data_IF_141707477973
#
_entry.id   IF_141707477973
#
_cell.length_a   1.000
_cell.length_b   1.000
_cell.length_c   1.000
_cell.angle_alpha   90.00
_cell.angle_beta   90.00
_cell.angle_gamma   90.00
#
_symmetry.space_group_name_H-M   'P 1'
#
loop_
_entity.id
_entity.type
_entity.pdbx_description
1 polymer ?
#
# COMPACT_ATOMS: atom_id res chain seq x y z
N UNK A 1 -11.43 -11.11 3.12
CA UNK A 1 -10.16 -10.70 3.56
C UNK A 1 -10.58 -9.43 2.78
N UNK A 2 -9.87 -7.91 3.20
CA UNK A 2 -10.17 -7.20 2.27
C UNK A 2 -8.62 -6.27 1.70
N UNK A 3 -7.91 -6.79 2.75
CA UNK A 3 -6.09 -6.52 2.47
C UNK A 3 -5.50 -7.55 2.13
N UNK A 4 -4.31 -7.15 1.88
CA UNK A 4 -3.21 -8.81 1.56
C UNK A 4 -1.99 -7.95 1.94
N UNK A 5 -1.12 -8.47 2.82
CA UNK A 5 0.32 -7.85 2.95
C UNK A 5 1.42 -8.88 2.52
N UNK A 6 2.14 -8.85 1.62
CA UNK A 6 3.19 -9.35 0.96
C UNK A 6 4.03 -9.07 1.40
N UNK A 7 5.10 -9.64 2.10
CA UNK A 7 6.72 -9.01 2.96
C UNK A 7 7.78 -10.20 2.29
N UNK A 8 8.81 -9.53 1.79
CA UNK A 8 10.13 -10.58 2.06
C UNK A 8 10.37 -10.43 3.63
N UNK A 9 11.26 -11.50 3.93
CA UNK A 9 11.10 -11.02 5.03
C UNK A 9 13.18 -10.53 4.87
N UNK A 10 13.44 -10.10 6.27
CA UNK A 10 14.27 -8.95 6.54
C UNK A 10 15.66 -9.79 7.29
N UNK A 11 16.70 -9.77 7.50
CA UNK A 11 17.70 -10.04 8.42
C UNK A 11 18.07 -9.05 8.81
N UNK A 12 17.56 -8.12 10.03
CA UNK A 12 17.62 -6.92 10.69
C UNK A 12 18.77 -6.84 11.35
N UNK A 13 19.59 -5.80 11.31
CA UNK A 13 20.77 -6.11 12.20
C UNK A 13 20.56 -6.12 13.88
N UNK A 14 20.99 -7.11 14.54
CA UNK A 14 21.15 -7.73 16.16
C UNK A 14 19.85 -8.44 16.13
N UNK A 15 19.30 -9.26 14.96
CA UNK A 15 18.32 -10.50 15.26
C UNK A 15 19.67 -11.85 14.85
N UNK A 16 19.23 -12.82 15.66
CA UNK A 16 19.94 -14.24 15.27
C UNK A 16 19.70 -14.43 13.64
N UNK A 17 18.70 -14.36 13.05
CA UNK A 17 18.83 -14.45 11.28
C UNK A 17 20.07 -13.51 10.38
N UNK A 18 19.83 -12.30 11.37
CA UNK A 18 21.36 -11.63 10.54
C UNK A 18 23.05 -11.74 10.91
N UNK A 19 22.65 -12.40 12.10
CA UNK A 19 24.40 -13.16 12.66
C UNK A 19 24.64 -14.37 11.97
N UNK A 20 23.84 -15.39 11.68
CA UNK A 20 23.68 -16.42 11.06
C UNK A 20 24.07 -15.92 9.46
N UNK A 21 23.26 -15.47 8.86
CA UNK A 21 23.88 -14.43 7.03
C UNK A 21 24.99 -14.17 7.21
N UNK A 22 25.38 -13.60 8.08
CA UNK A 22 26.70 -12.68 8.15
C UNK A 22 27.77 -13.83 8.10
N UNK A 23 27.82 -14.76 9.26
CA UNK A 23 28.75 -15.49 9.41
C UNK A 23 28.33 -16.60 8.17
N UNK A 24 27.36 -16.85 7.09
CA UNK A 24 27.53 -17.56 6.03
C UNK A 24 27.73 -16.80 5.02
N UNK A 25 28.02 -15.17 5.15
CA UNK A 25 28.95 -13.89 4.22
C UNK A 25 27.90 -14.10 3.38
N UNK A 26 26.73 -14.04 3.02
CA UNK A 26 25.09 -13.69 2.75
C UNK A 26 24.36 -12.68 2.73
N UNK A 27 24.73 -11.99 3.44
CA UNK A 27 24.87 -10.37 3.86
C UNK A 27 25.61 -9.50 2.11
N UNK A 28 24.63 -8.47 2.00
CA UNK A 28 25.43 -7.95 0.85
C UNK A 28 25.87 -6.73 1.71
N UNK A 29 27.08 -6.11 1.32
CA UNK A 29 27.58 -5.04 1.53
C UNK A 29 26.67 -3.26 1.47
N UNK A 30 26.64 -3.28 -0.14
CA UNK A 30 26.21 -1.92 -0.44
C UNK A 30 24.88 -1.77 -0.40
N UNK A 31 24.12 -1.70 1.31
CA UNK A 31 22.38 -1.79 1.22
C UNK A 31 22.52 -0.67 1.85
N UNK A 32 21.63 0.30 1.85
CA UNK A 32 21.29 1.58 2.25
C UNK A 32 19.94 0.59 3.69
N UNK A 33 20.19 0.83 4.86
CA UNK A 33 19.93 0.44 6.34
C UNK A 33 18.59 1.56 6.05
N UNK A 34 18.39 2.31 5.22
CA UNK A 34 17.17 3.21 5.33
C UNK A 34 16.09 2.55 4.31
N UNK A 35 16.75 1.58 3.47
CA UNK A 35 15.87 1.26 2.41
C UNK A 35 15.53 -0.54 2.58
N UNK A 36 16.05 -1.31 4.04
CA UNK A 36 15.94 -2.32 4.16
C UNK A 36 14.48 -2.81 5.00
N UNK A 37 13.40 -2.57 3.27
CA UNK A 37 12.04 -2.90 3.54
C UNK A 37 11.88 -3.75 3.07
N UNK A 38 10.62 -4.70 3.47
CA UNK A 38 9.93 -6.12 2.61
C UNK A 38 9.57 -6.04 1.62
N UNK A 39 9.17 -4.28 0.96
CA UNK A 39 8.74 -4.63 0.21
C UNK A 39 9.48 -4.13 -1.14
N UNK A 40 10.78 -4.42 -1.28
CA UNK A 40 11.43 -4.15 -3.15
C UNK A 40 12.23 -5.92 -3.34
N UNK A 41 13.44 -5.58 -2.63
CA UNK A 41 14.12 -6.98 -3.24
C UNK A 41 14.91 -7.77 -1.64
N UNK A 42 15.56 -8.68 -1.63
CA UNK A 42 16.36 -9.11 -0.49
C UNK A 42 17.04 -8.11 -0.35
N UNK A 43 17.97 -8.01 0.46
CA UNK A 43 18.97 -7.40 0.54
C UNK A 43 20.28 -8.71 1.62
N UNK A 44 20.24 -9.21 1.12
CA UNK A 44 20.90 -10.97 1.36
C UNK A 44 20.89 -11.79 0.60
N UNK A 45 21.73 -12.13 -0.39
CA UNK A 45 21.96 -13.48 -1.20
C UNK A 45 20.86 -15.01 -0.32
N UNK A 46 19.62 -15.17 -1.28
CA UNK A 46 18.48 -15.98 -0.41
C UNK A 46 19.18 -17.65 -1.31
N UNK A 47 19.37 -18.73 -0.41
CA UNK A 47 19.68 -19.59 -1.00
C UNK A 47 19.00 -20.50 -3.00
N UNK A 48 18.15 -19.78 -2.65
CA UNK A 48 17.46 -20.49 -3.77
C UNK A 48 16.78 -19.55 -4.74
N UNK A 49 16.64 -18.27 -4.66
CA UNK A 49 15.67 -17.04 -5.25
C UNK A 49 16.80 -16.12 -5.32
N UNK A 50 16.99 -15.88 -6.36
CA UNK A 50 17.58 -14.16 -6.55
C UNK A 50 16.96 -13.13 -6.45
N UNK A 51 17.28 -11.67 -6.19
CA UNK A 51 17.21 -10.66 -5.63
C UNK A 51 16.25 -10.13 -7.00
N UNK A 52 16.18 -10.17 -8.16
CA UNK A 52 15.70 -9.93 -9.04
C UNK A 52 14.61 -10.82 -8.99
N UNK A 53 14.21 -12.33 -8.80
CA UNK A 53 12.70 -13.12 -8.48
C UNK A 53 12.26 -12.15 -7.48
N UNK A 54 12.97 -12.52 -6.22
CA UNK A 54 12.16 -12.46 -5.16
C UNK A 54 11.21 -10.78 -5.20
N UNK A 55 11.80 -9.75 -6.16
CA UNK A 55 10.95 -8.60 -6.49
C UNK A 55 9.86 -9.01 -7.70
N UNK A 56 9.78 -10.08 -8.29
CA UNK A 56 9.49 -10.89 -9.21
C UNK A 56 8.16 -11.33 -8.86
N UNK A 57 8.36 -12.12 -7.76
CA UNK A 57 7.41 -13.21 -7.14
C UNK A 57 6.66 -11.70 -6.31
N UNK A 58 7.06 -11.16 -5.43
CA UNK A 58 6.16 -10.03 -4.67
C UNK A 58 5.62 -9.44 -5.32
N UNK A 59 5.49 -8.50 -7.14
CA UNK A 59 4.81 -8.25 -7.64
C UNK A 59 4.04 -8.77 -8.21
N UNK A 60 4.39 -10.16 -8.41
CA UNK A 60 3.20 -11.28 -9.33
C UNK A 60 2.55 -11.40 -7.98
N UNK A 61 2.56 -11.60 -6.34
CA UNK A 61 1.88 -11.86 -5.56
C UNK A 61 0.46 -10.68 -5.44
N UNK A 62 1.17 -9.58 -5.46
CA UNK A 62 0.09 -8.11 -5.20
C UNK A 62 -0.93 -7.97 -6.80
N UNK A 63 -0.53 -8.52 -8.04
CA UNK A 63 -0.56 -8.61 -8.98
C UNK A 63 -2.31 -9.37 -8.44
N UNK A 64 -1.80 -10.81 -8.69
CA UNK A 64 -2.48 -11.99 -9.08
C UNK A 64 -3.85 -11.96 -7.73
N UNK A 65 -2.89 -11.31 -6.73
CA UNK A 65 -4.08 -10.42 -5.30
C UNK A 65 -5.41 -9.58 -6.09
N UNK A 66 -4.81 -8.63 -6.82
CA UNK A 66 -5.71 -8.23 -7.78
C UNK A 66 -6.54 -8.46 -8.83
N UNK A 67 -6.05 -9.50 -9.62
CA UNK A 67 -6.75 -9.77 -10.82
C UNK A 67 -7.88 -11.14 -10.07
N UNK A 68 -7.58 -11.70 -8.56
CA UNK A 68 -8.74 -12.71 -8.53
C UNK A 68 -9.63 -12.28 -7.74
N UNK A 69 -8.79 -11.14 -6.72
CA UNK A 69 -10.02 -10.70 -5.43
C UNK A 69 -10.59 -9.11 -5.68
N UNK A 70 -9.67 -8.59 -6.92
CA UNK A 70 -10.08 -7.05 -7.72
C UNK A 70 -9.45 -6.29 -6.66
N UNK A 71 -10.04 -4.78 -7.04
CA UNK A 71 -9.79 -3.87 -5.94
C UNK A 71 -10.28 -3.52 -4.34
N UNK A 72 -9.04 -3.24 -3.39
CA UNK A 72 -8.91 -3.38 -2.22
C UNK A 72 -10.60 -2.77 -1.52
N UNK A 73 -11.00 -1.39 -2.54
CA UNK A 73 -11.82 -0.64 -2.05
C UNK A 73 -12.80 -1.44 -2.59
N UNK A 74 -13.34 -1.90 -3.30
CA UNK A 74 -14.64 -3.01 -3.74
C UNK A 74 -14.49 -4.02 -2.97
N UNK A 75 -13.47 -4.53 -2.01
CA UNK A 75 -14.07 -5.69 -0.80
C UNK A 75 -14.04 -5.06 0.21
N UNK A 76 -13.77 -3.71 0.62
CA UNK A 76 -13.84 -2.83 2.18
C UNK A 76 -15.61 -2.43 1.62
N UNK A 77 -15.65 -2.19 0.84
CA UNK A 77 -17.34 -1.83 0.18
C UNK A 77 -18.48 -3.29 0.29
N UNK A 78 -17.43 -4.60 0.22
CA UNK A 78 -18.55 -5.58 0.49
C UNK A 78 -18.68 -5.91 1.67
N UNK A 79 -17.69 -5.69 2.54
CA UNK A 79 -17.57 -6.20 3.60
C UNK A 79 -18.38 -4.73 4.62
N UNK A 80 -18.26 -3.78 4.55
CA UNK A 80 -18.85 -2.33 5.00
C UNK A 80 -20.47 -2.64 4.67
N UNK A 81 -20.64 -3.39 3.95
CA UNK A 81 -21.89 -3.81 3.16
C UNK A 81 -22.93 -4.55 4.28
N UNK A 82 -22.16 -5.92 3.87
CA UNK A 82 -22.53 -6.87 4.84
C UNK A 82 -22.44 -6.54 6.51
N UNK A 83 -21.38 -5.93 7.11
CA UNK A 83 -21.69 -5.19 8.31
C UNK A 83 -23.14 -4.39 8.75
N UNK A 84 -23.24 -3.35 7.74
CA UNK A 84 -24.07 -2.27 7.45
C UNK A 84 -25.96 -3.45 7.74
N UNK A 85 -25.77 -5.01 6.71
CA UNK A 85 -27.33 -5.59 6.90
C UNK A 85 -26.94 -6.35 7.91
N UNK A 86 -26.34 -6.46 8.71
CA UNK A 86 -26.10 -7.38 9.95
C UNK A 86 -26.35 -6.53 10.97
N UNK A 87 -26.31 -5.11 11.26
CA UNK A 87 -26.30 -4.55 12.38
C UNK A 87 -27.14 -3.15 12.36
N UNK A 88 -27.50 -2.80 10.89
CA UNK A 88 -28.79 -1.94 10.85
C UNK A 88 -30.04 -1.72 11.76
N UNK A 89 -30.40 -3.04 12.53
CA UNK A 89 -31.68 -3.31 13.00
C UNK A 89 -31.36 -3.43 14.55
N UNK A 90 -29.85 -3.87 14.96
CA UNK A 90 -29.54 -4.43 16.28
C UNK A 90 -30.34 -3.58 17.29
N UNK A 91 -30.65 -4.21 18.21
CA UNK A 91 -31.66 -3.68 19.84
C UNK A 91 -30.21 -2.73 20.47
N UNK A 92 -28.94 -3.11 20.02
CA UNK A 92 -28.58 -1.77 21.22
C UNK A 92 -28.42 -0.67 19.85
N UNK A 93 -28.79 0.48 20.74
CA UNK A 93 -27.99 1.82 19.51
C UNK A 93 -26.87 2.39 19.26
N UNK A 94 -26.08 1.77 20.44
CA UNK A 94 -24.57 2.32 20.04
C UNK A 94 -24.07 1.17 19.00
N UNK A 95 -24.60 0.22 18.74
CA UNK A 95 -24.21 -0.91 17.15
C UNK A 95 -24.41 -0.03 16.67
N UNK A 96 -25.98 0.35 16.37
CA UNK A 96 -26.65 0.75 14.99
C UNK A 96 -25.88 2.09 14.88
N UNK A 97 -25.45 2.87 16.03
CA UNK A 97 -25.25 4.15 15.61
C UNK A 97 -23.77 4.47 14.76
N UNK A 98 -22.64 3.23 15.28
CA UNK A 98 -21.40 2.58 14.80
C UNK A 98 -21.54 2.66 13.30
N UNK A 99 -22.41 1.38 12.94
CA UNK A 99 -22.86 1.07 11.31
C UNK A 99 -23.27 2.15 10.94
N UNK A 100 -24.22 2.68 11.16
CA UNK A 100 -24.97 4.04 10.62
C UNK A 100 -23.54 4.98 9.65
N UNK A 101 -22.67 5.01 11.02
CA UNK A 101 -21.33 5.52 10.74
C UNK A 101 -20.69 5.01 9.46
N UNK A 102 -20.14 4.13 9.61
CA UNK A 102 -19.48 3.13 9.24
C UNK A 102 -19.85 3.10 7.19
N UNK A 103 -21.15 2.75 7.88
CA UNK A 103 -22.18 3.17 5.92
C UNK A 103 -22.15 4.49 5.30
N UNK A 104 -22.34 5.58 5.88
CA UNK A 104 -22.14 6.84 5.27
C UNK A 104 -21.54 6.94 4.07
N UNK A 105 -20.01 6.63 3.82
CA UNK A 105 -19.08 6.43 3.37
C UNK A 105 -19.53 5.63 1.76
N UNK A 106 -20.22 4.65 1.94
CA UNK A 106 -21.28 3.56 1.46
C UNK A 106 -22.26 4.06 0.31
N UNK A 107 -22.78 5.16 1.51
CA UNK A 107 -24.32 6.13 0.79
C UNK A 107 -23.52 7.37 -0.33
N UNK A 108 -22.22 8.03 0.31
CA UNK A 108 -22.04 9.35 0.09
C UNK A 108 -20.97 9.53 -1.61
N UNK A 109 -19.78 8.25 -1.09
CA UNK A 109 -19.35 7.92 -2.29
C UNK A 109 -18.23 7.12 -3.03
N UNK A 110 -18.30 5.39 -2.12
CA UNK A 110 -18.28 4.87 -2.93
C UNK A 110 -19.34 3.54 -3.64
N UNK A 111 -20.26 4.05 -3.97
CA UNK A 111 -20.97 3.96 -5.64
C UNK A 111 -20.62 4.76 -6.74
N UNK A 112 -20.03 5.99 -6.69
CA UNK A 112 -18.92 6.53 -7.83
C UNK A 112 -17.55 5.60 -8.01
N UNK A 113 -17.09 5.08 -6.98
CA UNK A 113 -15.82 4.75 -7.15
C UNK A 113 -16.07 2.93 -7.03
N UNK A 114 -16.99 2.37 -7.28
CA UNK A 114 -17.62 1.81 -7.76
C UNK A 114 -17.97 1.33 -9.17
N UNK A 115 -18.57 2.27 -9.41
CA UNK A 115 -19.17 2.58 -10.95
C UNK A 115 -17.58 2.84 -11.86
N UNK A 116 -16.94 3.30 -11.20
CA UNK A 116 -15.51 3.61 -12.13
C UNK A 116 -15.00 2.65 -12.03
N UNK A 117 -14.26 1.77 -10.93
CA UNK A 117 -13.76 0.27 -10.95
C UNK A 117 -14.64 -0.73 -12.27
N UNK A 118 -15.87 -0.68 -11.81
CA UNK A 118 -16.50 -2.07 -13.06
C UNK A 118 -15.95 -1.45 -14.26
N UNK A 119 -15.95 -0.38 -14.84
CA UNK A 119 -15.91 0.61 -16.16
C UNK A 119 -13.88 0.19 -16.21
N UNK A 120 -13.76 0.83 -15.45
CA UNK A 120 -11.75 0.27 -15.49
C UNK A 120 -11.80 -1.26 -15.72
N UNK A 121 -12.11 -1.92 -14.96
CA UNK A 121 -11.95 -3.35 -15.08
C UNK A 121 -12.45 -4.24 -16.08
N UNK A 122 -13.64 -3.56 -17.14
CA UNK A 122 -14.54 -4.38 -18.17
C UNK A 122 -13.64 -5.04 -19.05
N UNK A 123 -12.44 -3.75 -19.73
CA UNK A 123 -11.74 -4.63 -20.44
C UNK A 123 -10.78 -5.48 -20.38
N UNK A 124 -10.60 -5.44 -19.34
CA UNK A 124 -9.25 -6.52 -18.56
C UNK A 124 -9.17 -7.12 -17.52
N UNK A 125 -10.39 -7.33 -17.16
CA UNK A 125 -10.81 -8.12 -16.09
C UNK A 125 -12.53 -8.28 -16.02
N UNK A 126 -13.16 -9.12 -16.53
CA UNK A 126 -14.48 -8.65 -17.18
C UNK A 126 -15.54 -9.53 -15.37
N UNK A 127 -14.97 -10.73 -15.42
CA UNK A 127 -15.48 -11.48 -14.23
C UNK A 127 -15.27 -10.86 -12.77
N UNK A 128 -14.02 -10.49 -12.20
CA UNK A 128 -14.68 -9.14 -11.51
C UNK A 128 -14.70 -7.57 -12.12
N UNK A 129 -15.18 -7.29 -12.87
CA UNK A 129 -16.50 -6.06 -13.23
C UNK A 129 -17.35 -6.45 -13.08
N UNK A 130 -17.75 -7.44 -13.06
CA UNK A 130 -19.27 -8.23 -12.77
C UNK A 130 -19.24 -8.19 -11.26
N UNK A 131 -18.58 -8.70 -10.57
CA UNK A 131 -19.16 -8.52 -9.30
C UNK A 131 -18.79 -7.50 -8.24
N UNK A 132 -18.26 -6.32 -9.11
CA UNK A 132 -18.18 -4.92 -8.65
C UNK A 132 -19.43 -4.34 -9.42
N UNK A 133 -20.11 -4.74 -10.46
CA UNK A 133 -21.21 -4.38 -10.83
C UNK A 133 -22.65 -4.79 -9.90
N UNK A 134 -22.44 -5.97 -9.32
CA UNK A 134 -23.01 -6.44 -8.72
C UNK A 134 -23.34 -5.96 -7.54
N UNK A 135 -22.40 -5.58 -6.74
CA UNK A 135 -21.82 -5.05 -5.37
C UNK A 135 -22.83 -3.84 -5.62
N UNK A 136 -22.38 -2.65 -6.75
CA UNK A 136 -22.87 -1.48 -7.35
C UNK A 136 -24.34 -1.80 -6.69
N UNK A 137 -25.20 -2.28 -7.76
CA UNK A 137 -26.44 -2.41 -7.77
C UNK A 137 -27.32 -2.74 -6.57
N UNK A 138 -26.23 -3.56 -5.56
CA UNK A 138 -26.80 -4.01 -4.19
C UNK A 138 -26.66 -2.64 -3.05
N UNK A 139 -25.54 -1.44 -3.25
CA UNK A 139 -25.46 -0.79 -2.67
C UNK A 139 -26.97 0.25 -2.94
N UNK A 140 -26.82 0.39 -4.06
CA UNK A 140 -28.10 1.00 -5.23
C UNK A 140 -29.32 0.87 -4.50
N UNK A 141 -29.81 -0.73 -3.92
CA UNK A 141 -30.98 -1.04 -3.39
C UNK A 141 -31.02 -0.56 -1.90
N UNK A 142 -30.19 -0.79 -1.09
CA UNK A 142 -29.84 -0.57 0.17
C UNK A 142 -29.99 0.69 0.49
N UNK A 143 -29.69 1.69 -0.45
CA UNK A 143 -29.49 3.24 -0.18
C UNK A 143 -30.60 3.96 -0.77
N UNK A 144 -31.35 3.60 -2.04
CA UNK A 144 -32.00 3.90 -2.85
C UNK A 144 -31.58 4.95 -3.90
N UNK A 145 -32.65 6.00 -4.62
CA UNK A 145 -31.93 5.93 -5.95
C UNK A 145 -31.41 7.26 -5.90
N UNK A 146 -31.25 8.39 -4.92
CA UNK A 146 -30.12 9.12 -4.66
C UNK A 146 -28.63 8.81 -4.84
N UNK A 147 -28.46 7.38 -4.08
CA UNK A 147 -27.16 7.05 -4.15
C UNK A 147 -26.90 6.60 -5.67
N UNK A 148 -27.39 5.86 -6.29
CA UNK A 148 -27.83 5.83 -7.81
C UNK A 148 -27.33 7.09 -8.42
N UNK A 149 -27.81 8.14 -8.61
CA UNK A 149 -27.59 9.21 -9.08
C UNK A 149 -26.24 10.11 -9.18
N UNK A 150 -25.92 9.95 -8.23
CA UNK A 150 -24.56 10.40 -7.61
C UNK A 150 -23.54 9.67 -8.13
N UNK A 151 -24.11 8.49 -7.86
CA UNK A 151 -22.76 7.40 -8.23
C UNK A 151 -22.69 7.64 -9.85
N UNK A 152 -23.94 7.77 -10.83
CA UNK A 152 -23.68 8.01 -11.97
C UNK A 152 -22.74 9.65 -12.90
N UNK A 153 -23.10 10.97 -11.61
CA UNK A 153 -22.95 12.35 -11.84
C UNK A 153 -21.46 12.05 -11.91
N UNK A 154 -20.26 11.12 -10.72
CA UNK A 154 -19.75 11.50 -10.30
C UNK A 154 -18.44 10.13 -10.69
N UNK A 155 -19.07 8.64 -11.14
CA UNK A 155 -17.85 7.84 -11.24
C UNK A 155 -17.47 8.60 -12.57
N UNK A 156 -17.90 8.95 -13.37
CA UNK A 156 -17.34 9.87 -14.83
C UNK A 156 -16.09 10.20 -14.78
N UNK A 157 -16.32 11.17 -13.52
CA UNK A 157 -15.19 11.94 -13.14
C UNK A 157 -13.79 11.61 -12.37
N UNK A 158 -14.47 10.41 -11.48
CA UNK A 158 -13.57 9.54 -10.85
C UNK A 158 -13.00 8.77 -12.05
N UNK A 159 -13.66 8.36 -12.59
CA UNK A 159 -12.53 7.20 -13.79
C UNK A 159 -11.55 8.12 -14.35
N UNK A 160 -11.88 9.12 -14.58
CA UNK A 160 -11.00 10.23 -15.76
C UNK A 160 -9.75 10.46 -14.98
N UNK A 161 -9.98 10.90 -13.77
CA UNK A 161 -9.39 11.34 -12.69
C UNK A 161 -7.97 10.15 -12.09
N UNK A 162 -8.63 8.69 -12.17
CA UNK A 162 -7.84 7.53 -11.99
C UNK A 162 -7.04 7.12 -13.17
N UNK A 163 -7.48 7.71 -14.33
CA UNK A 163 -6.87 7.43 -15.78
C UNK A 163 -6.34 8.62 -15.63
N UNK A 164 -6.29 9.69 -15.18
CA UNK A 164 -4.79 10.89 -15.19
C UNK A 164 -3.77 10.71 -14.51
N UNK A 165 -4.22 9.97 -13.64
CA UNK A 165 -3.16 9.67 -12.31
C UNK A 165 -2.47 8.50 -12.36
N UNK A 166 -2.91 7.02 -13.35
CA UNK A 166 -2.08 6.43 -14.24
C UNK A 166 -1.01 6.99 -14.14
N UNK A 167 -1.61 7.50 -15.51
CA UNK A 167 -0.54 8.46 -16.28
C UNK A 167 0.32 9.46 -15.69
N UNK A 168 -0.18 9.98 -14.54
CA UNK A 168 1.46 10.96 -13.64
C UNK A 168 2.46 9.70 -12.90
N UNK A 169 1.93 8.84 -12.63
CA UNK A 169 2.47 7.65 -12.39
C UNK A 169 3.54 7.36 -13.00
N UNK A 170 2.85 6.83 -14.35
CA UNK A 170 3.48 5.98 -15.18
C UNK A 170 5.22 7.38 -15.60
N UNK A 171 4.52 8.30 -15.93
CA UNK A 171 5.47 9.53 -15.86
C UNK A 171 6.43 9.69 -15.11
N UNK A 172 6.72 9.08 -13.80
CA UNK A 172 7.37 8.94 -13.03
C UNK A 172 7.11 10.27 -11.50
N UNK A 173 5.67 10.64 -11.35
CA UNK A 173 5.42 11.09 -10.17
C UNK A 173 4.95 10.36 -9.28
N UNK A 174 5.97 10.85 -8.01
CA UNK A 174 5.94 10.14 -7.13
C UNK A 174 5.41 11.35 -5.70
N UNK A 175 4.57 10.15 -4.86
CA UNK A 175 4.40 10.95 -3.67
C UNK A 175 5.23 11.14 -2.56
N UNK A 176 6.29 11.58 -2.76
CA UNK A 176 6.56 11.33 -1.30
C UNK A 176 6.78 12.64 -0.23
N UNK A 177 5.90 12.87 0.78
CA UNK A 177 6.23 13.78 2.02
C UNK A 177 6.88 14.23 1.95
N UNK A 178 7.10 15.49 2.99
CA UNK A 178 8.33 16.08 3.09
C UNK A 178 8.83 15.42 4.07
N UNK A 179 10.62 15.40 3.96
CA UNK A 179 10.97 15.00 5.34
C UNK A 179 10.28 15.78 6.22
N UNK A 180 10.02 15.35 7.61
CA UNK A 180 9.93 16.04 8.99
C UNK A 180 10.81 15.45 9.34
N UNK A 181 11.59 16.50 9.91
CA UNK A 181 12.78 16.33 11.27
C UNK A 181 11.95 17.17 12.68
N UNK A 182 11.63 16.14 13.89
CA UNK A 182 11.40 16.68 15.02
C UNK A 182 12.45 16.37 15.71
N UNK A 183 12.99 16.71 16.38
CA UNK A 183 13.91 16.44 17.29
C UNK A 183 13.34 16.63 18.97
N UNK A 184 13.37 15.63 19.69
CA UNK A 184 13.27 15.64 21.50
C UNK A 184 14.22 14.68 21.95
N UNK A 185 14.47 15.61 23.04
CA UNK A 185 15.45 15.07 23.94
C UNK A 185 16.74 14.86 23.56
N UNK A 186 16.92 15.65 22.78
CA UNK A 186 18.52 15.38 21.55
C UNK A 186 19.42 16.47 23.23
N UNK A 187 20.54 15.73 23.59
CA UNK A 187 21.40 15.93 24.20
C UNK A 187 22.64 15.63 23.04
N UNK A 188 23.03 16.87 22.69
CA UNK A 188 24.56 16.58 21.95
C UNK A 188 25.72 15.99 22.98
N UNK A 189 25.67 14.99 22.34
CA UNK A 189 26.80 13.86 23.33
C UNK A 189 28.82 14.63 23.19
N UNK A 190 29.03 15.05 24.13
CA UNK A 190 29.92 15.75 24.40
C UNK A 190 30.74 15.06 23.14
N UNK A 191 31.58 15.95 22.31
CA UNK A 191 32.64 15.64 21.14
C UNK A 191 33.46 14.41 21.62
N UNK A 192 32.97 13.34 21.02
CA UNK A 192 33.79 11.73 21.09
C UNK A 192 35.28 12.06 21.60
N UNK A 193 35.83 11.92 22.72
CA UNK A 193 36.90 12.27 22.92
C UNK A 193 37.96 11.08 21.68
N UNK A 194 38.39 11.16 20.75
CA UNK A 194 39.68 10.43 20.06
C UNK A 194 38.46 9.42 19.24
N UNK A 195 38.82 9.87 18.10
CA UNK A 195 38.31 8.53 17.15
C UNK A 195 39.39 7.87 17.17
N UNK A 196 39.23 6.65 17.29
CA UNK A 196 40.24 5.30 17.16
C UNK A 196 40.25 5.33 15.29
N UNK A 197 41.50 5.25 14.58
CA UNK A 197 41.67 5.36 13.37
C UNK A 197 41.17 4.46 12.50
N UNK A 198 39.69 3.84 12.76
CA UNK A 198 39.49 3.12 11.41
C UNK A 198 38.11 3.42 10.56
N UNK A 199 38.32 4.85 10.77
CA UNK A 199 37.08 5.67 10.24
C UNK A 199 37.71 6.68 9.16
N UNK A 200 38.88 7.27 9.21
CA UNK A 200 39.44 8.07 8.36
C UNK A 200 39.21 7.84 6.99
N UNK A 201 39.02 6.87 6.50
CA UNK A 201 39.58 6.43 4.97
C UNK A 201 38.16 6.42 4.12
N UNK A 202 36.92 7.15 5.04
CA UNK A 202 35.68 7.03 4.50
C UNK A 202 35.16 8.81 4.15
N UNK A 203 36.46 9.55 4.50
CA UNK A 203 36.13 11.17 4.09
C UNK A 203 37.03 11.62 3.37
N UNK A 204 37.45 11.05 2.52
CA UNK A 204 38.77 11.59 1.39
C UNK A 204 38.24 11.48 0.08
N UNK A 205 37.12 12.00 -0.40
CA UNK A 205 36.86 12.08 -1.76
C UNK A 205 36.19 12.96 -1.68
N UNK A 206 36.65 13.91 -1.77
CA UNK A 206 36.22 15.69 -1.62
C UNK A 206 36.09 16.07 -3.41
N UNK A 207 35.13 16.50 -3.27
CA UNK A 207 34.61 17.37 -4.59
C UNK A 207 35.90 18.14 -5.47
N UNK A 208 35.88 17.59 -6.50
CA UNK A 208 36.22 18.31 -7.45
C UNK A 208 35.49 18.96 -8.45
N UNK A 209 34.81 19.89 -7.83
CA UNK A 209 34.25 21.10 -9.59
C UNK A 209 35.06 21.46 -10.26
N UNK A 210 35.06 21.32 -11.53
CA UNK A 210 36.07 21.80 -12.42
C UNK A 210 34.94 22.21 -13.53
N UNK A 211 34.81 23.62 -14.01
CA UNK A 211 34.71 24.24 -15.20
C UNK A 211 34.18 23.93 -16.48
#
# INVERSE_FOLDING_TARGET
TDFHQFMLYTPVPGTPLFREMTEQGRMLEDVNLADIHGQHQFNFRHAAISREDSKRLLDGAFRRDFERNGPSIYRICRTTLDGWRRYKDDADLRVRARFAREARSLRDGYGAALWAMERHLRPTNLAVSEKIRELRKEVGREFGLLSRMVSRALGPVMLWSTRREERRLAHGQTYEPRTIVERRNWSWPAPLAGATPVLTALSSQTESSGT
#
